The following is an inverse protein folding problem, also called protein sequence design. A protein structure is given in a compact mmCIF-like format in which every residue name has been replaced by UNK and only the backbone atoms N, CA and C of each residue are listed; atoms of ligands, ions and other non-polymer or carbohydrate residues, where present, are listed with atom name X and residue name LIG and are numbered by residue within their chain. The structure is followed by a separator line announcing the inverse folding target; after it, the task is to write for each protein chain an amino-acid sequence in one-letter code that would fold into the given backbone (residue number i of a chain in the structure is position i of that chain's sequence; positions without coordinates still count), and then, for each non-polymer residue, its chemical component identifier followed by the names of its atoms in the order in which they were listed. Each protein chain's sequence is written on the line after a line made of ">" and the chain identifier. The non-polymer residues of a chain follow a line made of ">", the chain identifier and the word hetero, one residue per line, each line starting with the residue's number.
data_IF_694664133524
#
_entry.id   IF_694664133524
#
_cell.length_a   1.000
_cell.length_b   1.000
_cell.length_c   1.000
_cell.angle_alpha   90.00
_cell.angle_beta   90.00
_cell.angle_gamma   90.00
#
_symmetry.space_group_name_H-M   'P 1'
#
loop_
_entity.id
_entity.type
_entity.pdbx_description
1 polymer ?
#
# COMPACT_ATOMS: atom_id res chain seq x y z
N UNK A 1 -5.17 14.60 -12.32
CA UNK A 1 -5.81 13.67 -11.55
C UNK A 1 -5.68 11.94 -11.81
N UNK A 2 -4.64 11.52 -10.94
CA UNK A 2 -4.66 10.22 -11.15
C UNK A 2 -5.27 9.07 -10.40
N UNK A 3 -5.29 8.09 -11.12
CA UNK A 3 -6.66 7.20 -10.72
C UNK A 3 -5.70 5.72 -10.17
N UNK A 4 -6.41 5.58 -8.81
CA UNK A 4 -5.91 4.44 -8.49
C UNK A 4 -7.27 3.49 -8.76
N UNK A 5 -6.74 2.40 -9.62
CA UNK A 5 -7.60 1.15 -9.73
C UNK A 5 -7.76 -0.11 -8.96
N UNK A 6 -8.41 -0.34 -8.18
CA UNK A 6 -8.80 -1.60 -7.46
C UNK A 6 -9.33 -2.83 -8.02
N UNK A 7 -8.70 -3.98 -8.54
CA UNK A 7 -9.80 -4.45 -8.89
C UNK A 7 -9.84 -6.21 -8.81
N UNK A 8 -10.95 -6.51 -7.97
CA UNK A 8 -11.47 -7.90 -7.90
C UNK A 8 -11.59 -8.99 -8.70
N UNK A 9 -10.47 -10.02 -8.41
CA UNK A 9 -11.33 -10.94 -9.87
C UNK A 9 -12.37 -11.93 -9.14
N UNK A 10 -13.21 -12.29 -9.96
CA UNK A 10 -14.23 -13.62 -9.35
C UNK A 10 -13.96 -14.48 -10.70
N UNK A 11 -14.71 -15.65 -10.24
CA UNK A 11 -15.50 -16.23 -11.03
C UNK A 11 -16.87 -16.29 -11.46
N UNK A 12 -17.32 -16.50 -13.03
CA UNK A 12 -19.00 -16.46 -13.07
C UNK A 12 -19.56 -17.45 -12.18
N UNK A 13 -20.51 -17.61 -11.57
CA UNK A 13 -21.64 -18.55 -10.93
C UNK A 13 -20.99 -19.62 -9.67
N UNK A 14 -19.76 -18.84 -9.57
CA UNK A 14 -18.77 -19.02 -8.09
C UNK A 14 -18.90 -17.72 -7.10
N UNK A 15 -19.73 -18.04 -6.13
CA UNK A 15 -19.58 -17.13 -4.47
C UNK A 15 -19.54 -17.74 -3.06
N UNK A 16 -18.10 -17.99 -3.14
CA UNK A 16 -18.32 -18.23 -1.68
C UNK A 16 -17.85 -17.05 -0.65
N UNK A 17 -17.96 -17.39 0.51
CA UNK A 17 -17.94 -16.18 1.68
C UNK A 17 -16.89 -15.93 1.22
N UNK A 18 -15.65 -16.19 1.04
CA UNK A 18 -14.49 -15.45 1.54
C UNK A 18 -14.27 -14.06 0.56
N UNK A 19 -14.71 -14.49 -0.64
CA UNK A 19 -15.20 -13.52 -2.32
C UNK A 19 -15.92 -12.53 -1.60
N UNK A 20 -17.01 -12.71 -1.00
CA UNK A 20 -18.46 -11.98 -0.87
C UNK A 20 -17.53 -11.13 -0.23
N UNK A 21 -17.02 -11.39 1.27
CA UNK A 21 -16.20 -10.87 2.27
C UNK A 21 -14.79 -10.08 1.55
N UNK A 22 -14.16 -10.18 0.98
CA UNK A 22 -13.20 -9.60 -0.15
C UNK A 22 -13.61 -8.49 -0.61
N UNK A 23 -15.14 -8.34 -1.21
CA UNK A 23 -15.55 -7.74 -1.88
C UNK A 23 -16.22 -6.34 -1.59
N UNK A 24 -16.89 -7.25 0.11
CA UNK A 24 -17.43 -6.01 0.48
C UNK A 24 -16.56 -5.35 1.66
N UNK A 25 -15.16 -5.91 1.72
CA UNK A 25 -13.91 -5.14 2.54
C UNK A 25 -13.87 -4.02 1.54
N UNK A 26 -13.31 -4.24 0.50
CA UNK A 26 -13.06 -3.43 -0.85
C UNK A 26 -13.72 -2.11 -0.51
N UNK A 27 -15.16 -2.42 -0.64
CA UNK A 27 -16.38 -1.75 -0.84
C UNK A 27 -16.38 -0.36 0.21
N UNK A 28 -16.33 -1.57 1.82
CA UNK A 28 -16.13 -0.21 3.26
C UNK A 28 -14.75 0.52 2.80
N UNK A 29 -13.66 -0.28 2.28
CA UNK A 29 -12.24 0.57 2.21
C UNK A 29 -12.31 1.88 1.37
N UNK A 30 -12.78 1.46 0.11
CA UNK A 30 -12.92 2.52 -1.15
C UNK A 30 -14.10 3.37 -0.39
N UNK A 31 -15.05 3.43 -0.37
CA UNK A 31 -16.08 4.62 0.51
C UNK A 31 -15.52 5.69 1.60
N UNK A 32 -14.57 4.71 2.44
CA UNK A 32 -14.26 5.32 3.74
C UNK A 32 -12.46 6.53 2.79
N UNK A 33 -11.78 6.04 2.11
CA UNK A 33 -10.65 6.16 1.72
C UNK A 33 -11.03 7.00 0.20
N UNK A 34 -11.90 7.02 -0.62
CA UNK A 34 -11.96 7.45 -2.05
C UNK A 34 -11.64 9.02 -1.35
N UNK A 35 -12.81 9.61 -0.58
CA UNK A 35 -12.92 11.05 -0.09
C UNK A 35 -11.79 11.65 0.47
N UNK A 36 -10.65 11.17 0.79
CA UNK A 36 -9.55 11.62 1.63
C UNK A 36 -7.92 11.37 0.70
N UNK A 37 -8.50 10.85 -0.90
CA UNK A 37 -7.60 10.58 -1.95
C UNK A 37 -7.57 12.07 -2.93
N UNK A 38 -8.81 12.63 -2.83
CA UNK A 38 -9.44 13.52 -3.90
C UNK A 38 -8.31 14.90 -3.91
N UNK A 39 -8.12 15.11 -2.48
CA UNK A 39 -7.32 16.37 -2.11
C UNK A 39 -5.98 15.86 -2.54
N UNK A 40 -5.04 14.86 -2.41
CA UNK A 40 -4.13 14.29 -2.77
C UNK A 40 -3.46 14.36 -4.11
N UNK A 41 -4.65 14.60 -4.90
CA UNK A 41 -4.90 14.45 -6.44
C UNK A 41 -4.88 12.69 -7.28
N UNK A 42 -5.77 12.11 -6.45
CA UNK A 42 -6.16 10.80 -6.52
C UNK A 42 -7.49 10.45 -6.78
N UNK A 43 -8.06 9.72 -7.85
CA UNK A 43 -9.57 8.86 -8.00
C UNK A 43 -9.07 7.32 -7.34
N UNK A 44 -9.94 7.09 -6.50
CA UNK A 44 -10.50 5.44 -6.55
C UNK A 44 -11.41 5.35 -7.41
N UNK A 45 -11.09 3.93 -7.67
CA UNK A 45 -11.73 3.13 -8.44
C UNK A 45 -11.91 1.74 -7.97
N UNK A 46 -13.49 1.16 -7.95
CA UNK A 46 -13.45 -0.44 -8.04
C UNK A 46 -13.95 -1.05 -8.78
N UNK A 47 -12.99 -1.96 -9.47
CA UNK A 47 -13.66 -2.94 -10.12
C UNK A 47 -14.12 -3.98 -10.05
N UNK A 48 -14.90 -5.16 -10.18
CA UNK A 48 -15.48 -6.54 -9.94
C UNK A 48 -14.90 -6.66 -11.13
N UNK A 49 -14.24 -7.87 -11.60
CA UNK A 49 -13.41 -8.70 -13.04
C UNK A 49 -14.11 -9.89 -12.96
N UNK A 50 -14.75 -10.34 -13.85
CA UNK A 50 -15.44 -11.49 -13.59
C UNK A 50 -14.95 -12.50 -14.76
N UNK A 51 -14.18 -13.61 -13.99
CA UNK A 51 -13.82 -14.82 -15.26
C UNK A 51 -14.77 -15.40 -15.87
N UNK A 52 -14.79 -15.88 -17.12
CA UNK A 52 -16.09 -16.46 -17.63
C UNK A 52 -15.63 -18.01 -18.17
N UNK A 53 -14.27 -18.26 -18.18
CA UNK A 53 -13.81 -19.51 -18.11
C UNK A 53 -13.63 -20.12 -17.14
N UNK A 54 -14.50 -21.51 -16.71
CA UNK A 54 -14.12 -22.38 -15.97
C UNK A 54 -12.39 -23.03 -16.10
N UNK A 55 -10.97 -22.64 -16.24
CA UNK A 55 -10.30 -23.53 -15.97
C UNK A 55 -9.36 -23.50 -14.88
N UNK A 56 -8.46 -24.08 -14.24
CA UNK A 56 -7.51 -23.99 -13.09
C UNK A 56 -7.10 -23.12 -12.96
N UNK A 57 -6.46 -22.69 -14.09
CA UNK A 57 -5.77 -21.25 -13.65
C UNK A 57 -6.65 -20.09 -13.03
N UNK A 58 -7.68 -19.73 -13.96
CA UNK A 58 -8.86 -18.76 -13.13
C UNK A 58 -9.49 -19.35 -12.17
N UNK A 59 -9.49 -20.52 -11.39
CA UNK A 59 -9.71 -20.92 -10.54
C UNK A 59 -8.83 -20.31 -9.09
N UNK A 60 -7.42 -21.03 -9.46
CA UNK A 60 -5.99 -20.16 -8.97
C UNK A 60 -6.21 -18.59 -8.58
N UNK A 61 -7.09 -18.00 -9.85
CA UNK A 61 -6.97 -16.65 -9.71
C UNK A 61 -8.08 -15.89 -9.08
N UNK A 62 -8.62 -16.51 -8.98
CA UNK A 62 -10.01 -15.93 -8.07
C UNK A 62 -9.81 -15.63 -6.84
N UNK A 63 -10.61 -14.55 -6.22
CA UNK A 63 -10.05 -13.70 -4.80
C UNK A 63 -9.01 -13.14 -5.25
N UNK A 64 -8.16 -12.70 -5.97
CA UNK A 64 -7.30 -11.82 -6.07
C UNK A 64 -7.95 -10.64 -6.54
N UNK A 65 -6.81 -9.75 -5.64
CA UNK A 65 -7.61 -7.91 -6.13
C UNK A 65 -6.02 -7.54 -6.51
N UNK A 66 -5.82 -6.66 -7.33
CA UNK A 66 -5.03 -6.08 -8.15
C UNK A 66 -5.25 -4.43 -7.91
N UNK A 67 -3.64 -3.79 -7.46
CA UNK A 67 -4.01 -2.28 -8.15
C UNK A 67 -3.10 -1.78 -9.11
N UNK A 68 -3.69 -0.86 -9.29
CA UNK A 68 -3.13 0.07 -10.79
C UNK A 68 -3.51 1.39 -10.91
N UNK A 69 -2.12 1.92 -11.05
CA UNK A 69 -1.99 3.36 -11.49
C UNK A 69 -1.29 3.49 -12.17
N UNK A 70 -1.67 3.74 -13.41
CA UNK A 70 -1.04 4.33 -14.87
C UNK A 70 -0.59 5.38 -14.95
N UNK A 71 -0.90 6.58 -14.60
CA UNK A 71 -0.04 7.68 -13.77
C UNK A 71 0.77 8.15 -13.02
N UNK A 72 0.57 7.06 -12.44
CA UNK A 72 1.61 6.66 -11.49
C UNK A 72 2.95 5.73 -11.41
N UNK A 73 3.06 5.22 -12.76
CA UNK A 73 3.58 4.54 -13.15
C UNK A 73 3.78 2.78 -11.94
N UNK A 74 2.51 2.77 -12.17
CA UNK A 74 1.83 1.70 -11.26
C UNK A 74 1.06 0.92 -12.27
N UNK A 75 1.68 -0.86 -12.42
CA UNK A 75 0.75 -1.32 -14.08
C UNK A 75 -0.13 -1.89 -12.51
N UNK A 76 -0.97 -2.83 -13.50
CA UNK A 76 -1.99 -4.12 -13.15
C UNK A 76 -1.24 -4.75 -11.79
N UNK A 77 -1.17 -4.78 -10.35
CA UNK A 77 -0.32 -5.38 -9.87
C UNK A 77 -1.01 -6.13 -8.92
N UNK A 78 -1.10 -7.81 -8.61
CA UNK A 78 -1.42 -8.44 -7.35
C UNK A 78 -1.01 -8.00 -6.12
N UNK A 79 -1.69 -7.39 -5.27
CA UNK A 79 -1.52 -6.98 -4.24
C UNK A 79 -0.65 -7.53 -3.35
N UNK A 80 -0.67 -9.05 -3.07
CA UNK A 80 0.42 -9.70 -2.24
C UNK A 80 1.82 -9.31 -3.01
N UNK A 81 2.07 -9.44 -4.32
CA UNK A 81 3.05 -9.01 -4.80
C UNK A 81 3.64 -7.74 -4.08
N UNK A 82 3.21 -6.50 -4.85
CA UNK A 82 2.94 -5.24 -4.03
C UNK A 82 3.46 -5.05 -2.54
N UNK A 83 2.26 -6.02 -1.41
CA UNK A 83 2.99 -5.86 -0.22
C UNK A 83 3.98 -6.92 0.19
N UNK A 84 4.40 -7.56 -0.59
CA UNK A 84 5.49 -8.68 -0.64
C UNK A 84 4.65 -9.46 0.63
N UNK A 85 3.51 -10.21 0.81
CA UNK A 85 2.74 -11.14 1.26
C UNK A 85 2.98 -12.56 0.55
N UNK A 86 3.12 -13.32 1.46
CA UNK A 86 3.00 -14.85 1.26
C UNK A 86 1.30 -15.23 1.39
N UNK A 87 1.45 -15.88 -0.43
CA UNK A 87 0.53 -16.62 -0.35
C UNK A 87 0.49 -17.72 -0.37
N UNK A 88 -0.60 -18.02 0.01
CA UNK A 88 -1.02 -19.77 -0.13
C UNK A 88 -2.34 -20.01 -0.57
N UNK A 89 -2.96 -21.66 -0.75
CA UNK A 89 -3.26 -21.86 -1.34
C UNK A 89 -4.26 -23.25 -0.10
N UNK A 90 -5.30 -23.13 0.72
CA UNK A 90 -5.54 -23.73 1.62
C UNK A 90 -7.13 -24.16 1.76
N UNK A 91 -7.57 -25.44 2.05
CA UNK A 91 -8.93 -25.81 1.52
C UNK A 91 -10.05 -24.99 1.90
N UNK A 92 -11.27 -24.92 1.03
CA UNK A 92 -12.49 -24.10 1.74
C UNK A 92 -13.43 -24.67 1.14
N UNK A 93 -14.62 -24.76 1.76
CA UNK A 93 -15.63 -25.68 1.96
C UNK A 93 -17.00 -25.42 0.86
N UNK A 94 -16.47 -23.96 0.65
CA UNK A 94 -17.52 -22.91 0.20
C UNK A 94 -16.97 -22.96 -1.51
N UNK A 95 -15.18 -22.80 -1.57
CA UNK A 95 -15.14 -23.07 -2.87
C UNK A 95 -15.22 -24.15 -4.25
N UNK A 96 -16.22 -24.05 -4.76
CA UNK A 96 -16.50 -25.14 -5.63
C UNK A 96 -17.16 -25.02 -7.03
N UNK A 97 -16.66 -25.40 -8.12
CA UNK A 97 -17.62 -25.24 -8.91
C UNK A 97 -18.83 -25.92 -9.14
N UNK A 98 -19.72 -24.89 -10.29
CA UNK A 98 -21.14 -25.61 -10.54
C UNK A 98 -21.32 -27.05 -10.49
N UNK A 99 -19.95 -27.92 -11.10
CA UNK A 99 -19.89 -29.01 -11.42
C UNK A 99 -19.91 -30.08 -9.73
N UNK A 100 -19.37 -28.73 -8.49
CA UNK A 100 -19.31 -29.76 -7.19
C UNK A 100 -17.94 -29.54 -6.97
N UNK A 101 -17.05 -29.53 -7.83
CA UNK A 101 -15.49 -30.10 -7.57
C UNK A 101 -15.34 -28.90 -6.67
N UNK A 102 -14.74 -29.25 -5.50
CA UNK A 102 -13.65 -28.71 -4.42
C UNK A 102 -12.30 -27.94 -5.55
N UNK A 103 -11.86 -26.72 -5.12
CA UNK A 103 -10.87 -26.02 -4.89
C UNK A 103 -9.61 -25.22 -4.04
N UNK A 104 -9.21 -25.53 -3.89
CA UNK A 104 -8.48 -24.29 -3.03
C UNK A 104 -8.18 -23.03 -2.67
N UNK A 105 -8.92 -22.06 -1.63
CA UNK A 105 -8.73 -20.43 -1.60
C UNK A 105 -7.42 -20.07 -1.87
N UNK A 106 -7.20 -18.79 -2.25
CA UNK A 106 -6.09 -17.68 -2.41
C UNK A 106 -6.08 -17.70 -0.24
N UNK A 107 -5.48 -17.71 0.31
CA UNK A 107 -4.80 -16.69 1.62
C UNK A 107 -3.88 -16.42 1.99
N UNK A 108 -4.06 -15.82 3.10
CA UNK A 108 -3.01 -14.92 3.21
C UNK A 108 -2.59 -14.93 4.89
N UNK A 109 -1.18 -14.42 4.98
CA UNK A 109 -0.96 -14.05 6.50
C UNK A 109 -0.95 -12.54 6.64
N UNK A 110 -1.81 -12.21 7.68
CA UNK A 110 -2.40 -10.66 8.16
C UNK A 110 -1.35 -10.06 8.44
N UNK A 111 -1.10 -8.94 8.81
CA UNK A 111 0.13 -8.05 9.61
C UNK A 111 0.19 -8.34 10.95
N UNK A 112 -1.17 -8.88 11.92
CA UNK A 112 -1.24 -9.32 12.51
C UNK A 112 -0.90 -10.47 13.13
N UNK A 113 -0.57 -11.56 12.20
CA UNK A 113 -0.02 -12.71 12.05
C UNK A 113 -1.24 -14.50 11.79
N UNK A 114 -2.91 -13.27 11.98
CA UNK A 114 -3.86 -13.93 11.46
C UNK A 114 -3.44 -14.52 10.01
N UNK A 115 -4.54 -16.13 9.87
CA UNK A 115 -4.86 -16.47 8.60
C UNK A 115 -5.83 -16.18 8.00
N UNK A 116 -6.15 -15.47 6.70
CA UNK A 116 -7.15 -14.87 6.39
C UNK A 116 -7.56 -15.65 4.72
N UNK A 117 -8.52 -15.92 4.17
CA UNK A 117 -9.31 -16.30 3.12
C UNK A 117 -9.69 -15.06 2.22
N UNK A 118 -10.28 -14.10 3.21
CA UNK A 118 -10.97 -13.08 2.77
C UNK A 118 -9.80 -12.12 2.99
N UNK A 119 -9.77 -10.95 1.50
CA UNK A 119 -8.51 -9.91 1.86
C UNK A 119 -9.13 -8.81 2.82
N UNK A 120 -8.66 -8.23 3.79
CA UNK A 120 -8.95 -7.44 5.21
C UNK A 120 -8.51 -5.94 4.87
N UNK A 121 -9.40 -4.96 4.87
CA UNK A 121 -9.33 -3.94 4.91
C UNK A 121 -7.65 -3.07 4.50
N UNK A 122 -6.77 -3.34 5.98
CA UNK A 122 -5.44 -2.99 6.41
C UNK A 122 -4.65 -2.92 4.55
N UNK A 123 -5.15 -4.41 3.92
CA UNK A 123 -4.21 -4.57 2.66
C UNK A 123 -4.28 -3.17 1.61
N UNK A 124 -5.70 -2.88 1.49
CA UNK A 124 -6.45 -1.82 0.71
C UNK A 124 -5.68 -0.91 0.74
N UNK A 125 -5.28 -0.59 2.00
CA UNK A 125 -4.74 0.63 2.79
C UNK A 125 -3.61 0.98 2.17
N UNK A 126 -2.75 0.11 2.63
CA UNK A 126 -1.30 -0.18 2.79
C UNK A 126 -0.66 -0.03 1.16
N UNK A 127 -1.54 -1.30 0.31
CA UNK A 127 -0.93 -0.67 -1.21
C UNK A 127 -1.67 0.81 -1.69
N UNK A 128 -2.75 1.04 -1.20
CA UNK A 128 -3.14 2.35 -1.96
C UNK A 128 -2.50 3.70 -1.72
N UNK A 129 -2.04 3.46 -0.42
CA UNK A 129 -0.79 4.22 -0.08
C UNK A 129 0.24 4.03 -0.37
N UNK A 130 0.71 2.77 -1.04
CA UNK A 130 2.33 3.10 -1.62
C UNK A 130 2.37 3.33 -2.61
N UNK A 131 1.07 3.31 -3.21
CA UNK A 131 0.98 3.70 -4.71
C UNK A 131 0.75 5.70 -4.62
N UNK A 132 0.14 5.73 -3.67
CA UNK A 132 -0.08 7.36 -3.76
C UNK A 132 1.37 8.15 -3.62
N UNK A 133 2.21 7.60 -2.42
CA UNK A 133 3.40 8.51 -1.80
C UNK A 133 4.05 7.97 -3.18
N UNK A 134 4.10 6.77 -3.67
CA UNK A 134 5.38 6.92 -4.87
C UNK A 134 5.10 7.82 -5.73
N UNK A 135 3.83 7.66 -6.21
CA UNK A 135 3.70 8.91 -7.51
C UNK A 135 3.81 10.65 -7.00
N UNK A 136 4.16 10.78 -5.75
CA UNK A 136 4.26 12.35 -4.98
C UNK A 136 5.64 12.73 -5.07
N UNK A 137 6.57 11.05 -5.00
CA UNK A 137 8.35 11.22 -4.80
C UNK A 137 8.66 11.73 -6.17
N UNK A 138 8.17 11.22 -7.34
CA UNK A 138 8.19 11.88 -8.83
C UNK A 138 8.49 13.41 -9.21
N UNK A 139 6.87 14.22 -8.36
CA UNK A 139 7.38 15.91 -8.23
C UNK A 139 9.16 15.94 -7.47
N UNK A 140 10.00 16.45 -8.30
CA UNK A 140 11.47 16.69 -7.88
C UNK A 140 11.50 17.67 -6.82
N UNK A 141 11.98 17.03 -5.92
CA UNK A 141 12.98 17.28 -4.52
C UNK A 141 14.45 18.26 -5.45
N UNK A 142 14.07 19.41 -5.75
CA UNK A 142 15.30 20.36 -6.26
C UNK A 142 15.23 20.57 -4.45
N UNK A 143 16.01 20.01 -3.86
CA UNK A 143 16.93 20.03 -2.57
C UNK A 143 17.93 20.64 -3.13
N UNK A 144 17.84 22.01 -3.52
CA UNK A 144 19.30 23.13 -3.65
C UNK A 144 19.10 23.43 -2.12
N UNK A 145 20.28 23.57 -1.59
CA UNK A 145 20.69 23.63 -0.10
C UNK A 145 19.95 22.68 1.09
N UNK A 146 19.96 21.63 1.41
CA UNK A 146 19.81 20.87 2.24
C UNK A 146 21.17 20.60 3.45
N UNK A 147 21.69 21.50 3.67
CA UNK A 147 22.72 21.39 4.95
C UNK A 147 22.36 20.74 6.24
N UNK A 148 20.94 20.64 6.36
CA UNK A 148 20.12 20.44 7.77
C UNK A 148 19.59 19.36 7.14
N UNK A 149 19.39 17.95 6.88
CA UNK A 149 18.87 16.60 7.18
C UNK A 149 19.34 15.49 6.90
N UNK A 150 20.51 15.07 7.41
CA UNK A 150 21.04 13.76 7.42
C UNK A 150 22.31 13.53 8.68
N UNK A 151 22.24 13.61 9.97
CA UNK A 151 22.68 12.59 10.76
C UNK A 151 21.52 12.08 11.79
N UNK A 152 21.33 11.19 11.59
CA UNK A 152 20.94 9.97 12.51
C UNK A 152 19.97 9.93 13.66
N UNK A 153 18.92 9.41 13.55
CA UNK A 153 18.06 9.52 15.08
C UNK A 153 18.56 7.54 15.28
N UNK A 154 19.35 7.90 16.27
CA UNK A 154 19.66 6.78 17.07
C UNK A 154 21.15 6.42 17.68
N UNK A 155 21.08 6.97 18.87
CA UNK A 155 21.54 6.18 19.97
C UNK A 155 21.29 6.91 21.25
N UNK A 156 20.77 6.09 22.37
CA UNK A 156 20.41 6.14 23.70
C UNK A 156 21.85 6.35 24.70
N UNK A 157 21.77 7.41 25.89
CA UNK A 157 23.06 7.42 26.76
C UNK A 157 24.17 7.64 26.32
N UNK A 158 24.75 9.06 27.00
CA UNK A 158 25.52 9.52 28.26
C UNK A 158 25.16 11.23 28.19
N UNK A 159 24.72 11.79 29.77
CA UNK A 159 24.74 12.64 30.04
C UNK A 159 26.45 13.28 29.91
N UNK A 160 26.47 15.15 29.70
CA UNK A 160 26.88 15.91 30.64
C UNK A 160 26.40 17.25 30.11
N UNK A 161 26.11 17.62 31.20
CA UNK A 161 25.40 19.25 31.38
C UNK A 161 26.66 20.00 31.77
N UNK A 162 27.24 21.18 30.99
CA UNK A 162 28.20 22.32 31.51
C UNK A 162 27.01 23.45 30.98
N UNK A 163 26.47 24.41 31.59
CA UNK A 163 26.33 25.98 31.68
C UNK A 163 27.31 26.71 31.54
N UNK A 164 27.17 27.77 30.17
CA UNK A 164 27.99 28.60 30.20
C UNK A 164 27.87 29.91 29.39
N UNK A 165 26.66 30.89 30.24
CA UNK A 165 26.69 32.15 29.54
C UNK A 165 27.50 32.78 29.85
N UNK A 166 28.13 33.80 28.88
CA UNK A 166 28.87 35.17 29.43
C UNK A 166 30.39 35.43 28.60
N UNK A 167 30.49 36.25 28.64
CA UNK A 167 30.29 38.00 28.34
C UNK A 167 31.04 38.38 27.42
N UNK A 168 30.47 40.04 26.75
CA UNK A 168 31.38 41.05 25.85
C UNK A 168 32.88 40.98 25.82
N UNK A 169 33.31 41.50 24.51
CA UNK A 169 34.47 41.88 24.12
C UNK A 169 34.33 41.92 22.74
N UNK A 170 34.42 43.76 22.59
CA UNK A 170 35.12 44.37 21.56
C UNK A 170 36.17 44.22 20.74
N UNK A 171 36.70 43.70 19.73
CA UNK A 171 37.36 44.67 18.68
C UNK A 171 36.92 44.85 17.32
N UNK A 172 36.90 46.12 16.34
CA UNK A 172 36.98 46.37 15.06
C UNK A 172 38.63 46.73 14.76
N UNK A 173 39.31 46.13 14.47
CA UNK A 173 40.24 47.08 13.04
C UNK A 173 40.26 46.11 11.80
N UNK A 174 40.40 47.42 11.03
CA UNK A 174 40.47 46.92 9.27
C UNK A 174 41.97 47.84 8.58
N UNK A 175 42.42 47.49 8.17
CA UNK A 175 43.70 47.60 7.14
C UNK A 175 44.64 47.71 8.14
N UNK A 176 46.02 47.66 7.47
CA UNK A 176 46.25 48.26 5.83
C UNK A 176 47.80 47.84 5.33
N UNK A 177 47.76 47.99 4.02
CA UNK A 177 49.08 47.49 3.49
C UNK A 177 50.26 48.31 3.66
N UNK A 178 51.55 47.66 3.59
CA UNK A 178 52.71 47.94 2.91
C UNK A 178 53.67 46.59 2.27
#
# INVERSE_FOLDING_TARGET
>A
MKTITLAHYTMKDIEPAPWVETWENLMKFGSRMAPKLIPLGFKLKLRKVILDELTQDNLMTANMVTIECEEAGTPETPIENLLMLELDFTPCSECKTPGGQEFPCRTFTSFSGDICQALPEEFFMEATLRVAFKSQHECGCHCGDCDSCASGCGDEEAGVRTDGCGEEGHHHDHGDKD
#
